data_IF_832129159795
#
_entry.id   IF_832129159795
#
_cell.length_a   1.000
_cell.length_b   1.000
_cell.length_c   1.000
_cell.angle_alpha   90.00
_cell.angle_beta   90.00
_cell.angle_gamma   90.00
#
_symmetry.space_group_name_H-M   'P 1'
#
loop_
_entity.id
_entity.type
_entity.pdbx_description
1 polymer ?
#
# COMPACT_ATOMS: atom_id res chain seq x y z
N UNK A 1 29.26 56.98 -1.01
CA UNK A 1 29.43 56.02 0.59
C UNK A 1 28.39 55.47 0.31
N UNK A 2 28.26 53.94 -0.06
CA UNK A 2 27.67 53.30 0.61
C UNK A 2 27.15 52.87 2.24
N UNK A 3 26.27 52.55 2.52
CA UNK A 3 26.18 52.10 3.78
C UNK A 3 26.89 50.65 3.55
N UNK A 4 27.08 50.42 5.10
CA UNK A 4 27.95 48.76 5.28
C UNK A 4 26.96 48.01 5.20
N UNK A 5 26.97 47.12 4.37
CA UNK A 5 25.82 45.69 4.12
C UNK A 5 26.10 45.36 5.64
N UNK A 6 24.65 45.24 6.21
CA UNK A 6 24.78 44.29 7.48
C UNK A 6 25.43 42.75 7.13
N UNK A 7 25.89 42.45 7.91
CA UNK A 7 25.94 40.57 7.53
C UNK A 7 25.07 40.06 7.71
N UNK A 8 24.76 39.23 6.69
CA UNK A 8 23.22 38.32 6.36
C UNK A 8 24.31 36.97 7.78
N UNK A 9 22.71 36.99 8.08
CA UNK A 9 22.92 35.59 8.78
C UNK A 9 23.47 34.35 8.59
N UNK A 10 24.34 33.84 9.03
CA UNK A 10 24.58 32.20 8.44
C UNK A 10 23.30 31.27 8.45
N UNK A 11 23.44 31.14 7.26
CA UNK A 11 22.24 30.04 6.90
C UNK A 11 21.85 28.83 8.21
N UNK A 12 23.25 28.96 8.37
CA UNK A 12 23.16 27.68 9.87
C UNK A 12 21.96 28.45 11.05
N UNK A 13 22.19 29.36 11.43
CA UNK A 13 21.81 30.14 12.52
C UNK A 13 20.02 31.09 11.93
N UNK A 14 20.09 31.09 10.51
CA UNK A 14 18.85 31.43 10.29
C UNK A 14 17.67 30.32 10.20
N UNK A 15 18.41 28.76 9.70
CA UNK A 15 17.62 27.70 9.64
C UNK A 15 17.09 27.54 11.26
N UNK A 16 18.11 27.65 12.27
CA UNK A 16 17.69 27.50 13.72
C UNK A 16 16.69 28.61 14.28
N UNK A 17 16.69 29.25 13.88
CA UNK A 17 15.82 30.69 14.18
C UNK A 17 14.68 30.28 13.85
N UNK A 18 14.56 29.51 12.36
CA UNK A 18 13.28 29.56 12.17
C UNK A 18 12.76 28.15 12.22
N UNK A 19 13.53 27.12 13.30
CA UNK A 19 13.20 26.15 13.44
C UNK A 19 12.54 26.11 15.09
N UNK A 20 13.26 27.12 15.89
CA UNK A 20 12.83 27.39 17.52
C UNK A 20 11.60 28.05 17.12
N UNK A 21 11.17 28.81 15.86
CA UNK A 21 10.17 29.70 15.99
C UNK A 21 8.65 28.35 15.77
N UNK A 22 9.14 27.47 14.53
CA UNK A 22 8.28 27.04 14.43
C UNK A 22 7.80 25.85 15.64
N UNK A 23 8.83 25.57 16.68
CA UNK A 23 8.23 25.08 17.62
C UNK A 23 7.84 25.82 18.83
N UNK A 24 8.39 27.02 18.96
CA UNK A 24 7.31 28.05 19.97
C UNK A 24 5.93 28.10 18.94
N UNK A 25 5.67 28.47 18.03
CA UNK A 25 4.31 28.55 17.54
C UNK A 25 3.54 27.78 17.46
N UNK A 26 3.85 26.09 17.58
CA UNK A 26 3.27 25.06 17.27
C UNK A 26 2.97 24.99 15.56
N UNK A 27 3.87 25.24 14.86
CA UNK A 27 4.12 25.44 13.33
C UNK A 27 4.91 24.04 13.15
N UNK A 28 5.68 23.57 13.37
CA UNK A 28 6.29 22.37 13.02
C UNK A 28 5.35 20.83 12.69
N UNK A 29 5.66 21.08 11.51
CA UNK A 29 4.64 19.32 11.06
C UNK A 29 5.61 18.06 11.04
N UNK A 30 7.04 18.28 11.12
CA UNK A 30 8.19 17.26 11.11
C UNK A 30 9.46 18.02 10.86
N UNK A 31 10.59 17.30 11.40
CA UNK A 31 12.00 17.46 10.91
C UNK A 31 12.51 16.06 10.74
N UNK A 32 13.43 16.66 9.74
CA UNK A 32 14.44 15.11 9.98
C UNK A 32 15.73 15.88 9.68
N UNK A 33 16.57 15.13 10.54
CA UNK A 33 17.90 15.59 10.29
C UNK A 33 18.95 13.80 9.28
N UNK A 34 19.66 14.22 9.01
CA UNK A 34 20.20 13.44 8.08
C UNK A 34 21.76 13.91 7.65
N UNK A 35 22.39 12.68 6.62
CA UNK A 35 23.75 12.96 6.38
C UNK A 35 24.67 12.94 7.60
N UNK A 36 25.08 11.70 8.13
CA UNK A 36 25.78 12.00 9.36
C UNK A 36 27.28 12.66 8.72
N UNK A 37 28.10 13.55 9.57
CA UNK A 37 29.10 13.80 9.73
C UNK A 37 30.06 13.10 9.84
N UNK A 38 31.68 12.76 9.06
CA UNK A 38 32.55 12.00 9.18
C UNK A 38 32.91 11.39 10.38
N UNK A 39 33.00 12.51 11.45
CA UNK A 39 33.46 12.38 13.10
C UNK A 39 32.54 12.78 13.78
N UNK A 40 30.92 12.35 13.94
CA UNK A 40 29.56 12.31 15.06
C UNK A 40 30.31 11.52 15.83
N UNK A 41 29.89 12.04 17.03
CA UNK A 41 29.71 11.32 18.42
C UNK A 41 29.30 9.97 18.40
N UNK A 42 28.32 9.67 17.58
CA UNK A 42 27.34 8.51 17.34
C UNK A 42 27.51 7.66 15.95
N UNK A 43 28.58 7.20 15.32
CA UNK A 43 28.38 6.55 14.26
C UNK A 43 27.18 5.75 14.08
N UNK A 44 26.65 5.04 14.61
CA UNK A 44 25.39 4.26 14.86
C UNK A 44 24.35 5.13 14.21
N UNK A 45 24.12 6.10 14.66
CA UNK A 45 22.96 6.92 14.18
C UNK A 45 22.99 7.10 13.04
N UNK A 46 22.08 7.24 12.36
CA UNK A 46 21.43 7.41 10.95
C UNK A 46 20.71 9.00 10.44
N UNK A 47 19.25 8.80 11.51
CA UNK A 47 18.51 9.95 11.31
C UNK A 47 18.09 9.94 12.29
N UNK A 48 17.62 11.25 12.96
CA UNK A 48 16.73 12.07 13.70
C UNK A 48 15.35 12.49 12.94
N UNK A 49 14.03 12.08 13.67
CA UNK A 49 12.92 12.68 13.07
C UNK A 49 12.34 13.24 13.99
N UNK A 50 11.94 14.03 14.12
CA UNK A 50 10.93 14.82 15.33
C UNK A 50 9.90 15.45 14.42
N UNK A 51 8.56 15.38 15.68
CA UNK A 51 6.98 15.80 15.05
C UNK A 51 6.51 16.04 16.45
N UNK A 52 6.12 16.97 16.41
CA UNK A 52 5.28 17.43 17.82
C UNK A 52 4.38 16.42 18.16
N UNK A 53 3.75 15.98 19.74
CA UNK A 53 2.51 14.90 19.85
C UNK A 53 2.24 15.81 20.95
N UNK A 54 0.85 15.65 21.36
CA UNK A 54 0.32 15.96 22.52
C UNK A 54 -0.20 14.93 23.72
N UNK A 55 1.07 15.13 24.60
CA UNK A 55 0.89 13.95 25.86
C UNK A 55 -0.35 14.76 27.04
N UNK A 56 -0.35 14.28 28.10
CA UNK A 56 -0.98 14.30 29.29
C UNK A 56 -0.25 15.46 29.97
N UNK A 57 0.97 15.47 29.96
CA UNK A 57 1.82 16.28 30.77
C UNK A 57 1.99 18.09 29.53
N UNK A 58 1.08 18.15 28.58
CA UNK A 58 1.07 19.24 27.35
C UNK A 58 1.72 19.05 25.83
N UNK A 59 1.83 19.87 25.32
CA UNK A 59 2.86 19.62 24.12
C UNK A 59 3.89 19.51 24.46
N UNK A 60 4.45 18.28 23.90
CA UNK A 60 5.58 17.42 23.54
C UNK A 60 6.08 17.41 22.30
N UNK A 61 7.65 17.38 21.84
CA UNK A 61 8.43 17.05 20.82
C UNK A 61 8.70 15.40 20.61
N UNK A 62 8.01 14.52 19.93
CA UNK A 62 8.36 13.47 19.76
C UNK A 62 9.94 13.35 18.94
N UNK A 63 10.73 12.77 19.40
CA UNK A 63 12.47 12.19 18.62
C UNK A 63 12.26 11.25 18.27
N UNK A 64 12.68 10.71 17.64
CA UNK A 64 13.15 9.26 16.76
C UNK A 64 14.25 9.51 16.15
N UNK A 65 15.15 8.38 17.05
CA UNK A 65 16.59 8.22 16.88
C UNK A 65 17.18 7.14 16.21
N UNK A 66 17.33 6.86 15.18
CA UNK A 66 17.11 5.83 14.45
C UNK A 66 19.06 5.48 14.12
N UNK A 67 18.97 4.21 15.04
CA UNK A 67 20.48 3.60 14.37
C UNK A 67 20.52 2.59 13.51
N UNK A 68 21.64 2.24 13.10
CA UNK A 68 21.89 1.14 12.37
C UNK A 68 20.80 -0.38 12.55
N UNK A 69 20.30 -0.58 13.86
CA UNK A 69 19.63 -2.22 14.25
C UNK A 69 18.63 -1.28 15.23
N UNK A 70 17.96 -0.21 15.88
CA UNK A 70 17.48 -0.12 16.57
C UNK A 70 16.85 1.53 16.58
N UNK A 71 15.69 2.06 17.09
CA UNK A 71 15.22 3.17 17.00
C UNK A 71 15.01 3.45 18.63
N UNK A 72 15.45 4.43 18.48
CA UNK A 72 15.17 4.79 20.39
C UNK A 72 14.24 6.57 20.12
N UNK A 73 13.13 6.62 21.25
CA UNK A 73 12.31 7.52 20.89
C UNK A 73 12.28 8.56 22.23
N UNK A 74 12.53 9.62 22.48
CA UNK A 74 12.56 10.52 23.28
C UNK A 74 11.11 11.42 23.12
N UNK A 75 10.91 11.67 23.56
CA UNK A 75 9.45 12.90 24.37
C UNK A 75 10.20 14.07 24.81
N UNK A 76 10.09 15.43 24.59
CA UNK A 76 10.75 16.53 24.88
C UNK A 76 9.91 17.50 24.83
N UNK A 77 9.88 18.59 26.05
CA UNK A 77 9.11 20.03 25.52
C UNK A 77 9.56 20.75 24.43
N UNK A 78 8.85 21.35 23.47
CA UNK A 78 9.52 21.93 22.76
C UNK A 78 10.83 23.05 22.68
N UNK A 79 10.94 23.56 23.88
CA UNK A 79 12.11 24.39 24.28
C UNK A 79 13.49 23.53 24.50
N UNK A 80 13.15 22.42 25.24
CA UNK A 80 14.86 21.23 25.31
C UNK A 80 14.49 20.30 23.81
N UNK A 81 13.68 20.52 23.33
CA UNK A 81 13.75 19.57 21.85
C UNK A 81 14.49 20.32 20.79
N UNK A 82 14.85 22.07 21.06
CA UNK A 82 15.35 22.44 20.32
C UNK A 82 16.59 23.41 20.20
N UNK A 83 17.28 23.00 21.75
CA UNK A 83 18.13 23.10 22.03
C UNK A 83 19.05 21.47 21.81
N UNK A 84 18.37 20.53 21.87
CA UNK A 84 19.01 18.99 21.59
C UNK A 84 19.07 18.86 19.84
N UNK A 85 17.73 19.27 18.67
CA UNK A 85 17.97 19.50 17.65
C UNK A 85 19.20 20.09 17.08
N UNK A 86 19.23 21.31 17.90
CA UNK A 86 20.53 22.36 17.39
C UNK A 86 21.85 21.84 18.00
N UNK A 87 21.79 21.22 18.54
CA UNK A 87 23.11 20.25 19.01
C UNK A 87 23.83 19.16 17.98
N UNK A 88 22.53 18.27 17.56
CA UNK A 88 22.92 17.29 16.59
C UNK A 88 23.00 17.98 15.51
N UNK A 89 22.29 18.74 14.91
CA UNK A 89 22.92 19.58 13.93
C UNK A 89 24.34 20.12 13.77
N UNK A 90 25.21 20.84 14.61
CA UNK A 90 25.73 21.17 14.88
C UNK A 90 27.31 20.17 15.08
N UNK A 91 26.71 19.04 16.13
CA UNK A 91 27.91 17.97 16.20
C UNK A 91 27.81 16.68 15.36
N UNK A 92 26.58 16.32 14.61
CA UNK A 92 26.06 15.32 14.30
C UNK A 92 25.73 14.70 12.78
N UNK A 93 25.12 15.83 12.20
CA UNK A 93 24.41 15.72 10.67
C UNK A 93 24.81 17.17 9.59
N UNK A 94 24.86 16.74 8.68
CA UNK A 94 25.14 18.11 8.16
C UNK A 94 23.67 18.20 6.95
N UNK A 95 22.79 17.63 7.12
CA UNK A 95 21.68 18.11 6.37
C UNK A 95 20.35 17.96 7.50
N UNK A 96 19.41 19.69 7.26
CA UNK A 96 18.17 19.16 7.62
C UNK A 96 16.91 19.47 7.27
N UNK A 97 15.60 19.55 7.30
CA UNK A 97 14.67 19.40 6.51
C UNK A 97 13.93 19.67 7.56
N UNK A 98 12.63 20.64 7.63
CA UNK A 98 12.09 21.15 8.66
C UNK A 98 10.92 21.59 7.53
N UNK A 99 9.50 21.05 8.15
CA UNK A 99 8.51 21.30 7.37
C UNK A 99 7.28 21.98 8.00
N UNK A 100 6.62 22.97 7.76
CA UNK A 100 6.34 23.43 8.38
C UNK A 100 4.38 23.67 7.44
N UNK A 101 3.40 24.35 7.59
CA UNK A 101 2.26 24.31 6.70
C UNK A 101 2.37 25.25 5.58
N UNK A 102 3.30 26.35 5.81
CA UNK A 102 3.26 27.04 4.90
C UNK A 102 4.62 26.68 3.61
N UNK A 103 6.04 26.32 4.30
CA UNK A 103 7.13 26.37 3.75
C UNK A 103 7.94 25.00 4.22
N UNK A 104 8.29 24.41 3.36
CA UNK A 104 9.44 23.13 3.64
C UNK A 104 11.03 23.97 3.62
N UNK A 105 11.78 23.60 4.23
CA UNK A 105 13.19 24.74 4.48
C UNK A 105 14.47 23.43 4.52
N UNK A 106 15.19 23.55 4.17
CA UNK A 106 16.00 22.50 3.57
C UNK A 106 17.53 23.68 4.28
N UNK A 107 17.93 22.65 4.54
CA UNK A 107 19.70 23.39 5.18
C UNK A 107 20.32 21.96 4.83
N UNK A 108 21.76 22.48 4.07
CA UNK A 108 22.92 21.61 3.44
C UNK A 108 23.91 22.41 3.83
N UNK A 109 24.51 21.46 5.09
CA UNK A 109 25.91 22.01 5.00
C UNK A 109 26.97 21.03 4.98
N UNK A 110 28.30 22.00 4.95
CA UNK A 110 29.62 21.15 4.12
C UNK A 110 30.15 20.23 5.48
N UNK A 111 30.69 19.40 5.14
CA UNK A 111 31.57 18.67 6.47
C UNK A 111 33.15 19.56 6.00
N UNK A 112 33.54 19.95 5.08
CA UNK A 112 34.48 21.57 5.19
C UNK A 112 34.07 22.76 5.16
N UNK A 113 34.32 22.98 6.85
CA UNK A 113 33.59 24.18 7.53
C UNK A 113 34.41 25.52 6.72
N UNK A 114 34.81 25.69 5.62
CA UNK A 114 35.27 26.69 4.82
C UNK A 114 33.94 26.98 3.90
N UNK A 115 33.72 25.95 3.49
CA UNK A 115 32.13 25.88 2.63
C UNK A 115 30.98 26.38 3.28
N UNK A 116 30.57 27.58 2.85
CA UNK A 116 29.03 28.08 3.37
C UNK A 116 28.01 27.07 3.43
N UNK A 117 26.97 27.44 4.27
CA UNK A 117 25.63 26.07 4.44
C UNK A 117 24.98 26.51 3.33
N UNK A 118 24.21 25.97 2.92
CA UNK A 118 23.25 26.58 1.81
C UNK A 118 21.34 26.54 2.31
N UNK A 119 20.67 27.45 2.29
CA UNK A 119 19.64 26.85 3.02
C UNK A 119 18.27 27.40 1.51
N UNK A 120 17.92 26.13 1.77
CA UNK A 120 16.41 26.44 0.71
C UNK A 120 15.32 26.43 1.08
N UNK A 121 14.22 27.85 1.03
CA UNK A 121 12.87 27.74 1.23
C UNK A 121 11.93 27.34 0.14
N UNK A 122 11.13 26.91 0.30
CA UNK A 122 9.91 26.17 -1.18
C UNK A 122 8.55 26.36 -0.18
N UNK A 123 8.27 27.66 -0.98
CA UNK A 123 6.66 28.12 -0.33
C UNK A 123 5.71 26.88 -0.80
N UNK A 124 4.64 26.35 0.31
CA UNK A 124 3.33 25.81 -0.45
C UNK A 124 2.53 26.18 -0.45
N UNK A 125 1.59 26.31 -1.41
CA UNK A 125 0.41 27.69 -1.77
C UNK A 125 -0.92 26.49 -1.25
N UNK A 126 -1.10 26.84 -0.53
CA UNK A 126 -2.94 26.26 -0.11
C UNK A 126 -3.01 25.03 0.89
N UNK A 127 -1.89 25.39 1.54
CA UNK A 127 -1.84 23.67 2.79
C UNK A 127 -3.02 24.56 3.92
N UNK A 128 -3.64 23.42 4.40
CA UNK A 128 -4.70 23.70 5.60
C UNK A 128 -3.81 23.66 6.95
N UNK A 129 -4.65 24.43 7.80
CA UNK A 129 -4.27 24.87 8.99
C UNK A 129 -3.88 23.45 9.99
N UNK A 130 -2.76 23.43 10.54
CA UNK A 130 -2.00 22.34 11.84
C UNK A 130 -3.27 22.10 13.09
N UNK A 131 -3.97 21.37 12.49
CA UNK A 131 -4.51 21.20 13.97
C UNK A 131 -3.52 20.40 15.07
N UNK A 132 -3.04 20.19 16.26
CA UNK A 132 -1.90 19.77 16.94
C UNK A 132 -2.52 18.26 17.22
N UNK A 133 -2.01 17.25 16.26
CA UNK A 133 -2.23 15.91 16.69
C UNK A 133 -2.49 15.33 18.05
N UNK A 134 -3.15 14.64 18.61
CA UNK A 134 -3.17 14.54 20.17
C UNK A 134 -2.68 12.69 19.62
N UNK A 135 -1.67 12.31 20.92
CA UNK A 135 -1.16 11.19 20.81
C UNK A 135 -2.32 9.83 20.19
N UNK A 136 -3.48 10.14 20.31
CA UNK A 136 -4.51 8.84 20.04
C UNK A 136 -5.20 9.92 18.66
N UNK A 137 -4.33 9.97 17.63
CA UNK A 137 -4.90 10.01 16.19
C UNK A 137 -6.04 8.90 16.70
N UNK A 138 -7.56 9.35 16.59
CA UNK A 138 -8.59 8.53 16.25
C UNK A 138 -8.16 8.11 14.62
N UNK A 139 -7.63 7.18 14.22
CA UNK A 139 -7.35 7.00 12.50
C UNK A 139 -8.60 7.13 12.58
N UNK A 140 -8.80 7.97 11.18
CA UNK A 140 -10.09 8.22 10.61
C UNK A 140 -9.99 6.39 10.02
N UNK A 141 -10.65 5.98 10.80
CA UNK A 141 -11.16 4.20 10.45
C UNK A 141 -11.81 4.85 9.49
N UNK A 142 -12.08 4.44 7.69
CA UNK A 142 -12.40 4.00 6.63
C UNK A 142 -13.66 2.84 7.02
N UNK A 143 -13.84 1.99 7.91
CA UNK A 143 -14.57 1.35 8.49
C UNK A 143 -15.07 1.44 10.05
N UNK A 144 -16.39 1.39 10.49
CA UNK A 144 -17.11 2.17 11.67
C UNK A 144 -16.90 0.53 12.44
N UNK A 145 -16.20 0.38 13.48
CA UNK A 145 -15.81 -0.50 14.19
C UNK A 145 -17.10 -1.01 15.19
N UNK A 146 -17.84 -0.53 15.53
CA UNK A 146 -19.29 -1.00 15.76
C UNK A 146 -19.95 -1.64 14.75
N UNK A 147 -20.13 -1.45 13.69
CA UNK A 147 -20.60 -1.86 12.96
C UNK A 147 -21.51 -3.37 12.94
N UNK A 148 -22.83 -3.40 13.15
CA UNK A 148 -23.46 -4.16 13.54
C UNK A 148 -22.84 -5.55 12.76
N UNK A 149 -22.84 -5.68 11.13
CA UNK A 149 -21.93 -6.53 10.78
C UNK A 149 -20.72 -7.26 10.97
N UNK A 150 -20.01 -6.51 11.51
CA UNK A 150 -18.82 -6.99 12.06
C UNK A 150 -19.06 -7.26 13.25
N UNK A 151 -20.32 -7.54 14.09
CA UNK A 151 -20.17 -8.32 15.19
C UNK A 151 -20.90 -9.33 14.78
N UNK A 152 -21.81 -9.47 13.96
CA UNK A 152 -22.82 -10.78 14.29
C UNK A 152 -21.47 -11.61 13.46
N UNK A 153 -20.43 -11.33 12.21
CA UNK A 153 -19.34 -12.10 11.98
C UNK A 153 -18.52 -12.46 13.28
N UNK A 154 -18.46 -11.78 14.24
CA UNK A 154 -17.70 -12.19 15.52
C UNK A 154 -16.23 -11.67 15.55
N UNK A 155 -16.15 -10.51 14.81
CA UNK A 155 -14.86 -10.02 14.44
C UNK A 155 -14.64 -8.99 16.01
N UNK A 156 -16.27 -8.00 16.01
CA UNK A 156 -15.88 -6.93 17.42
C UNK A 156 -16.97 -7.45 18.40
N UNK A 157 -16.94 -6.35 19.12
CA UNK A 157 -17.96 -6.56 20.14
C UNK A 157 -18.95 -4.99 20.35
N UNK A 158 -19.85 -5.32 20.74
CA UNK A 158 -20.73 -3.75 21.06
C UNK A 158 -19.96 -2.61 21.18
N UNK A 159 -18.30 -2.63 22.25
CA UNK A 159 -17.56 -1.23 21.97
C UNK A 159 -16.74 -1.21 20.75
N UNK A 160 -16.85 -1.83 19.65
CA UNK A 160 -16.26 -2.32 18.61
C UNK A 160 -14.55 -2.57 18.49
N UNK A 161 -13.96 -3.41 20.00
CA UNK A 161 -13.09 -3.78 20.16
C UNK A 161 -13.47 -4.91 19.84
N UNK A 162 -11.70 -5.65 18.90
CA UNK A 162 -11.73 -6.59 18.91
C UNK A 162 -11.90 -8.16 19.74
N UNK A 163 -12.63 -9.32 19.36
CA UNK A 163 -12.71 -10.31 20.21
C UNK A 163 -11.47 -10.75 20.51
N UNK A 164 -11.30 -11.59 21.17
CA UNK A 164 -10.02 -12.59 21.83
C UNK A 164 -10.03 -13.39 20.07
N UNK A 165 -8.72 -13.64 19.81
CA UNK A 165 -8.32 -13.99 18.76
C UNK A 165 -8.49 -13.47 17.28
N UNK A 166 -9.04 -12.44 17.19
CA UNK A 166 -9.69 -11.41 16.01
C UNK A 166 -9.15 -10.36 15.82
N UNK A 167 -8.08 -9.83 16.71
CA UNK A 167 -7.73 -8.37 16.56
C UNK A 167 -6.96 -8.44 14.79
N UNK A 168 -6.38 -9.67 14.67
CA UNK A 168 -5.75 -9.85 12.85
C UNK A 168 -6.47 -9.69 12.68
N UNK A 169 -7.47 -10.65 12.36
CA UNK A 169 -8.66 -10.08 11.15
C UNK A 169 -9.66 -9.20 10.97
N UNK A 170 -9.73 -8.45 12.36
CA UNK A 170 -9.81 -6.57 12.21
C UNK A 170 -8.95 -6.03 11.43
N UNK A 171 -7.80 -6.41 11.93
CA UNK A 171 -6.46 -5.58 11.10
C UNK A 171 -6.41 -5.60 9.63
N UNK A 172 -6.98 -6.79 9.02
CA UNK A 172 -6.75 -7.14 7.79
C UNK A 172 -7.65 -6.22 7.35
N UNK A 173 -8.95 -6.67 8.02
CA UNK A 173 -10.40 -6.16 7.02
C UNK A 173 -9.99 -4.59 7.30
N UNK A 174 -9.64 -3.67 8.12
CA UNK A 174 -9.20 -2.42 8.28
C UNK A 174 -8.10 -2.07 7.23
N UNK A 175 -7.27 -2.38 6.89
CA UNK A 175 -5.81 -2.32 6.12
C UNK A 175 -6.49 -2.61 4.39
N UNK A 176 -7.32 -3.80 4.34
CA UNK A 176 -8.11 -4.00 2.90
C UNK A 176 -9.21 -3.08 2.63
N UNK A 177 -9.83 -2.40 3.42
CA UNK A 177 -10.78 -1.53 2.91
C UNK A 177 -9.62 0.33 2.90
N UNK A 178 -8.53 0.06 3.37
CA UNK A 178 -8.01 1.30 3.00
C UNK A 178 -6.97 1.46 1.45
N UNK A 179 -6.71 0.12 1.66
CA UNK A 179 -6.02 -0.24 0.23
C UNK A 179 -6.83 -0.07 -1.25
N UNK A 180 -7.94 -1.07 -0.92
CA UNK A 180 -9.09 -1.19 -2.10
C UNK A 180 -9.46 1.02 -2.09
N UNK A 181 -9.70 1.53 -1.31
CA UNK A 181 -10.39 2.69 -1.38
C UNK A 181 -8.75 3.39 -2.42
N UNK A 182 -8.14 3.27 -1.99
CA UNK A 182 -6.70 4.04 -2.76
C UNK A 182 -6.63 3.51 -4.38
N UNK A 183 -6.55 2.15 -4.13
CA UNK A 183 -6.82 1.28 -5.53
C UNK A 183 -7.68 2.01 -6.94
N UNK A 184 -9.12 1.94 -6.20
CA UNK A 184 -10.45 2.46 -6.98
C UNK A 184 -9.47 3.94 -6.98
N UNK A 185 -8.96 4.72 -6.55
CA UNK A 185 -9.12 6.17 -6.98
C UNK A 185 -7.63 6.07 -8.07
N UNK A 186 -6.64 5.34 -8.03
CA UNK A 186 -5.40 4.90 -8.70
C UNK A 186 -6.54 4.49 -10.55
N UNK A 187 -7.10 3.77 -10.05
CA UNK A 187 -8.04 2.99 -11.29
C UNK A 187 -9.14 4.09 -12.21
N UNK A 188 -9.11 4.88 -11.71
CA UNK A 188 -10.31 6.33 -11.53
C UNK A 188 -11.39 5.90 -11.77
N UNK A 189 -11.86 4.82 -10.69
CA UNK A 189 -12.94 4.67 -9.90
C UNK A 189 -13.48 4.93 -8.44
N UNK A 190 -13.23 6.10 -8.61
CA UNK A 190 -13.25 7.09 -7.04
C UNK A 190 -14.90 7.04 -7.24
N UNK A 191 -15.34 7.03 -5.89
CA UNK A 191 -16.86 6.66 -5.90
C UNK A 191 -17.47 8.34 -5.47
N UNK A 192 -16.39 8.90 -5.42
CA UNK A 192 -16.77 10.87 -5.66
C UNK A 192 -16.89 11.14 -6.90
N UNK A 193 -16.82 10.45 -8.23
CA UNK A 193 -16.76 11.21 -9.12
C UNK A 193 -18.26 9.86 -9.84
N UNK A 194 -18.35 8.98 -9.19
CA UNK A 194 -18.99 8.13 -10.20
C UNK A 194 -21.13 8.42 -9.04
N UNK A 195 -20.70 9.56 -8.56
CA UNK A 195 -22.22 9.75 -7.84
C UNK A 195 -22.97 10.26 -8.41
N UNK A 196 -22.83 10.40 -9.97
CA UNK A 196 -24.11 10.82 -10.77
C UNK A 196 -24.01 9.77 -12.15
N UNK A 197 -22.75 8.75 -11.96
CA UNK A 197 -23.23 7.70 -12.94
C UNK A 197 -23.62 6.86 -12.32
N UNK A 198 -23.92 4.97 -12.56
CA UNK A 198 -24.38 4.18 -12.34
C UNK A 198 -23.13 3.34 -11.41
N UNK A 199 -23.82 2.98 -10.49
CA UNK A 199 -23.14 2.07 -9.22
C UNK A 199 -21.94 1.34 -10.34
N UNK A 200 -21.02 0.70 -9.59
CA UNK A 200 -19.35 -0.07 -9.94
C UNK A 200 -19.99 -1.33 -9.41
N UNK A 201 -19.69 -2.27 -10.88
CA UNK A 201 -20.46 -3.41 -10.55
C UNK A 201 -19.13 -4.32 -10.18
N UNK A 202 -18.81 -4.89 -8.72
CA UNK A 202 -18.00 -5.61 -8.18
C UNK A 202 -17.97 -7.19 -7.85
N UNK A 203 -17.11 -7.96 -8.15
CA UNK A 203 -16.94 -9.01 -7.80
C UNK A 203 -16.05 -9.77 -6.93
N UNK A 204 -16.33 -10.29 -6.03
CA UNK A 204 -15.58 -10.94 -4.84
C UNK A 204 -15.25 -12.86 -4.88
N UNK A 205 -14.48 -13.15 -5.97
CA UNK A 205 -14.66 -14.44 -6.04
C UNK A 205 -13.84 -15.23 -5.12
N UNK A 206 -14.42 -16.25 -4.50
CA UNK A 206 -14.12 -16.88 -3.66
C UNK A 206 -14.58 -16.01 -1.65
N UNK A 207 -15.30 -15.68 -1.64
CA UNK A 207 -16.01 -14.92 -0.56
C UNK A 207 -15.65 -15.50 0.71
N UNK A 208 -15.96 -16.73 1.05
CA UNK A 208 -15.72 -17.40 2.11
C UNK A 208 -16.61 -17.03 3.21
N UNK A 209 -16.30 -16.21 4.43
CA UNK A 209 -17.31 -15.88 5.26
C UNK A 209 -17.46 -14.31 4.75
N UNK A 210 -17.75 -13.86 3.43
CA UNK A 210 -17.43 -12.61 3.24
C UNK A 210 -17.13 -11.71 4.04
N UNK A 211 -15.80 -11.80 4.99
CA UNK A 211 -15.72 -10.58 5.91
C UNK A 211 -14.69 -9.29 4.72
N UNK A 212 -13.96 -9.38 3.56
CA UNK A 212 -13.73 -8.58 2.98
C UNK A 212 -14.83 -7.73 2.06
N UNK A 213 -16.29 -9.01 1.38
CA UNK A 213 -17.11 -8.09 0.63
C UNK A 213 -17.70 -7.76 1.56
N UNK A 214 -18.15 -7.49 2.88
CA UNK A 214 -19.35 -6.68 3.64
C UNK A 214 -18.10 -5.45 3.78
N UNK A 215 -16.90 -5.73 4.17
CA UNK A 215 -15.97 -4.33 4.08
C UNK A 215 -16.05 -3.69 2.64
N UNK A 216 -16.26 -4.20 1.85
CA UNK A 216 -16.21 -3.41 0.25
C UNK A 216 -17.86 -2.70 0.59
N UNK A 217 -18.68 -3.30 1.30
CA UNK A 217 -20.38 -3.04 1.24
C UNK A 217 -20.30 -1.79 1.92
N UNK A 218 -19.70 -1.77 3.26
CA UNK A 218 -19.74 -0.63 3.98
C UNK A 218 -19.31 0.44 3.59
N UNK A 219 -17.71 -0.14 2.23
CA UNK A 219 -16.69 1.54 2.37
C UNK A 219 -17.36 2.33 1.29
N UNK A 220 -18.69 1.38 0.44
CA UNK A 220 -19.16 2.23 -0.94
C UNK A 220 -20.14 2.22 -1.09
N UNK A 221 -20.96 1.59 -0.54
CA UNK A 221 -22.34 1.93 0.27
C UNK A 221 -23.50 1.45 -1.39
N UNK A 222 -24.45 2.68 -1.39
CA UNK A 222 -24.50 2.46 -2.97
C UNK A 222 -24.44 2.70 -3.68
N UNK A 223 -23.01 3.01 -3.97
CA UNK A 223 -22.43 3.07 -5.20
C UNK A 223 -21.56 2.25 -5.43
N UNK A 224 -21.90 1.26 -5.19
CA UNK A 224 -21.48 -0.44 -5.67
C UNK A 224 -22.43 -1.61 -5.82
N UNK A 225 -22.78 -1.72 -6.63
CA UNK A 225 -23.59 -3.56 -6.81
C UNK A 225 -22.22 -4.53 -6.58
N UNK A 226 -22.42 -5.63 -5.52
CA UNK A 226 -21.20 -6.09 -5.23
C UNK A 226 -21.87 -7.34 -5.20
N UNK A 227 -20.95 -8.51 -5.59
CA UNK A 227 -22.26 -9.54 -5.77
C UNK A 227 -20.62 -10.72 -5.30
N UNK A 228 -21.05 -11.67 -4.33
CA UNK A 228 -19.60 -12.04 -3.59
C UNK A 228 -19.86 -13.75 -4.01
N UNK A 229 -19.23 -14.55 -4.64
CA UNK A 229 -18.85 -16.11 -5.34
C UNK A 229 -18.73 -17.05 -4.31
N UNK A 230 -19.22 -18.18 -3.72
CA UNK A 230 -18.61 -19.12 -2.72
C UNK A 230 -19.26 -20.52 -3.16
N UNK A 231 -18.22 -21.20 -3.17
CA UNK A 231 -18.80 -22.64 -3.45
C UNK A 231 -19.99 -23.42 -2.57
N UNK A 232 -19.57 -23.21 -1.21
CA UNK A 232 -20.76 -23.75 -0.26
C UNK A 232 -21.43 -22.68 0.23
N UNK A 233 -22.51 -23.69 0.16
CA UNK A 233 -24.39 -23.06 0.23
C UNK A 233 -24.64 -22.56 1.46
N UNK A 234 -24.41 -23.60 3.15
CA UNK A 234 -24.40 -22.55 3.88
C UNK A 234 -24.06 -21.87 4.21
N UNK A 235 -22.38 -21.17 3.78
CA UNK A 235 -22.16 -19.53 3.68
C UNK A 235 -22.57 -18.51 3.19
N UNK A 236 -22.86 -19.29 1.56
CA UNK A 236 -23.78 -18.34 0.96
C UNK A 236 -25.24 -17.72 1.61
N UNK A 237 -25.77 -19.03 2.17
CA UNK A 237 -27.00 -18.61 3.00
C UNK A 237 -27.09 -17.94 4.35
N UNK A 238 -26.09 -18.21 5.12
CA UNK A 238 -25.48 -17.17 6.42
C UNK A 238 -25.28 -15.52 5.42
N UNK A 239 -24.18 -15.83 4.51
CA UNK A 239 -24.08 -14.20 4.35
C UNK A 239 -25.33 -13.16 4.00
N UNK A 240 -26.29 -14.02 2.98
CA UNK A 240 -27.18 -13.22 2.73
C UNK A 240 -27.85 -12.86 3.56
N UNK A 241 -28.37 -14.01 4.82
CA UNK A 241 -29.16 -13.45 5.75
C UNK A 241 -28.43 -12.29 6.33
N UNK A 242 -26.98 -12.39 6.82
CA UNK A 242 -26.26 -10.96 7.63
C UNK A 242 -26.44 -9.78 6.59
N UNK A 243 -26.40 -10.29 5.18
CA UNK A 243 -26.01 -8.79 4.32
C UNK A 243 -27.94 -8.44 4.25
N UNK A 244 -28.81 -8.93 4.41
CA UNK A 244 -30.27 -8.32 5.21
C UNK A 244 -29.98 -7.81 6.31
N UNK A 245 -29.80 -8.47 7.54
CA UNK A 245 -29.98 -7.79 8.79
C UNK A 245 -29.29 -6.38 8.99
N UNK A 246 -27.83 -6.66 8.40
CA UNK A 246 -27.23 -5.00 8.22
C UNK A 246 -27.79 -3.91 7.35
N UNK A 247 -28.54 -4.62 6.63
CA UNK A 247 -28.91 -3.08 5.48
C UNK A 247 -28.12 -3.47 4.21
N UNK A 248 -27.85 -4.43 3.80
CA UNK A 248 -26.92 -4.03 2.30
C UNK A 248 -27.59 -5.17 1.57
N UNK A 249 -28.95 -5.45 1.65
CA UNK A 249 -29.16 -6.06 0.35
C UNK A 249 -29.68 -5.42 -0.63
N UNK A 250 -29.84 -3.92 -0.84
CA UNK A 250 -30.14 -3.29 -1.74
C UNK A 250 -28.98 -3.21 -2.91
N UNK A 251 -27.59 -3.69 -2.05
CA UNK A 251 -26.10 -3.22 -3.38
C UNK A 251 -25.25 -4.45 -3.20
N UNK A 252 -25.46 -5.77 -2.27
CA UNK A 252 -25.13 -6.88 -1.55
C UNK A 252 -25.44 -7.81 -1.99
N UNK A 253 -24.96 -8.48 -2.67
CA UNK A 253 -25.57 -10.21 -2.60
C UNK A 253 -24.26 -11.67 -2.51
N UNK A 254 -24.86 -12.60 -2.28
CA UNK A 254 -24.29 -13.75 -2.88
C UNK A 254 -24.58 -14.90 -2.90
N UNK A 255 -23.88 -15.37 -4.01
CA UNK A 255 -24.09 -16.48 -5.24
C UNK A 255 -23.59 -17.60 -4.82
N UNK A 256 -24.01 -18.78 -4.80
CA UNK A 256 -23.46 -20.08 -4.98
C UNK A 256 -22.99 -20.86 -6.46
N UNK A 257 -21.51 -20.58 -6.40
CA UNK A 257 -20.83 -21.15 -7.54
C UNK A 257 -19.36 -21.23 -7.43
N UNK A 258 -18.63 -22.16 -8.52
CA UNK A 258 -17.48 -22.08 -8.55
C UNK A 258 -16.16 -20.92 -8.59
N UNK A 259 -15.93 -20.81 -8.86
CA UNK A 259 -14.67 -19.83 -9.83
C UNK A 259 -15.16 -20.52 -11.14
N UNK A 260 -15.36 -19.36 -12.35
CA UNK A 260 -15.74 -20.05 -13.77
C UNK A 260 -14.12 -20.04 -14.21
N UNK A 261 -13.95 -21.31 -14.87
CA UNK A 261 -13.28 -20.91 -16.45
C UNK A 261 -13.41 -19.90 -17.24
N UNK A 262 -14.70 -19.46 -17.84
CA UNK A 262 -15.16 -18.54 -18.56
C UNK A 262 -16.71 -18.74 -19.26
N UNK A 263 -17.56 -18.07 -18.98
CA UNK A 263 -17.54 -16.67 -18.87
C UNK A 263 -17.97 -16.14 -17.52
N UNK A 264 -17.72 -15.08 -16.65
CA UNK A 264 -18.21 -14.27 -15.47
C UNK A 264 -19.61 -14.34 -15.44
N UNK A 265 -20.22 -15.43 -14.39
CA UNK A 265 -21.71 -15.13 -14.12
C UNK A 265 -21.95 -13.75 -14.07
N UNK A 266 -20.96 -12.78 -13.45
CA UNK A 266 -21.47 -11.53 -13.36
C UNK A 266 -20.79 -10.43 -14.53
N UNK A 267 -21.69 -9.56 -15.17
CA UNK A 267 -21.29 -8.83 -16.78
C UNK A 267 -22.29 -8.12 -16.68
N UNK A 268 -21.52 -6.75 -17.25
CA UNK A 268 -19.85 -6.90 -17.07
C UNK A 268 -19.53 -6.64 -15.79
N UNK A 269 -18.26 -5.99 -15.67
CA UNK A 269 -17.81 -5.61 -14.46
C UNK A 269 -17.07 -4.57 -14.42
N UNK A 270 -16.72 -3.82 -13.10
CA UNK A 270 -15.93 -2.68 -13.08
C UNK A 270 -14.62 -3.03 -12.38
N UNK A 271 -14.89 -3.63 -11.31
CA UNK A 271 -13.97 -4.66 -10.39
C UNK A 271 -13.70 -5.65 -10.00
N UNK A 272 -13.16 -6.42 -9.99
CA UNK A 272 -13.08 -8.14 -9.26
C UNK A 272 -11.82 -8.60 -8.56
N UNK A 273 -12.06 -8.95 -7.50
CA UNK A 273 -11.49 -9.59 -6.41
C UNK A 273 -11.16 -10.99 -6.41
N UNK A 274 -9.76 -11.42 -5.85
CA UNK A 274 -9.97 -12.85 -5.60
C UNK A 274 -8.64 -13.07 -4.67
N UNK A 275 -9.09 -13.19 -3.76
CA UNK A 275 -8.05 -13.13 -2.54
C UNK A 275 -8.00 -14.31 -1.63
N UNK A 276 -8.56 -15.00 -1.90
CA UNK A 276 -8.30 -17.03 -1.74
C UNK A 276 -8.50 -18.08 -2.61
N UNK A 277 -8.17 -17.53 -4.13
CA UNK A 277 -8.14 -18.20 -5.12
C UNK A 277 -7.16 -19.17 -5.42
N UNK A 278 -7.40 -20.34 -4.83
CA UNK A 278 -5.80 -20.92 -5.07
C UNK A 278 -5.55 -21.67 -6.52
N UNK A 279 -4.01 -21.28 -6.93
CA UNK A 279 -3.03 -21.85 -7.95
C UNK A 279 -4.01 -21.33 -8.79
N UNK A 280 -4.09 -22.15 -10.00
CA UNK A 280 -5.06 -21.76 -11.18
C UNK A 280 -6.21 -21.18 -11.17
N UNK A 281 -7.08 -21.39 -9.67
CA UNK A 281 -8.19 -20.83 -9.86
C UNK A 281 -7.91 -19.13 -9.38
N UNK A 282 -7.10 -18.49 -9.35
CA UNK A 282 -6.28 -17.02 -9.47
C UNK A 282 -6.45 -16.59 -11.15
N UNK A 283 -6.08 -17.53 -11.65
CA UNK A 283 -5.49 -17.51 -13.11
C UNK A 283 -6.99 -17.01 -13.86
N UNK A 284 -7.91 -18.74 -13.31
CA UNK A 284 -9.81 -18.52 -14.29
C UNK A 284 -10.20 -16.68 -13.36
N UNK A 285 -10.24 -16.66 -12.48
CA UNK A 285 -10.40 -15.55 -12.15
C UNK A 285 -10.29 -14.28 -13.24
N UNK A 286 -8.84 -14.11 -13.06
CA UNK A 286 -8.22 -13.19 -13.76
C UNK A 286 -8.64 -13.39 -15.21
N UNK A 287 -8.58 -14.49 -15.94
CA UNK A 287 -9.49 -14.60 -16.95
C UNK A 287 -10.85 -14.02 -17.29
N UNK A 288 -11.75 -14.39 -16.28
CA UNK A 288 -13.11 -13.84 -15.91
C UNK A 288 -13.45 -12.44 -15.94
N UNK A 289 -12.38 -11.79 -14.88
CA UNK A 289 -12.14 -10.30 -14.96
C UNK A 289 -12.14 -9.75 -16.18
N UNK A 290 -11.34 -10.14 -16.82
CA UNK A 290 -10.86 -10.22 -18.21
C UNK A 290 -12.03 -9.66 -19.47
N UNK A 291 -12.50 -10.65 -19.29
CA UNK A 291 -13.76 -10.95 -20.19
C UNK A 291 -14.57 -10.52 -19.70
N UNK A 292 -14.91 -10.27 -18.50
CA UNK A 292 -15.88 -9.45 -17.92
C UNK A 292 -16.00 -7.79 -18.73
N UNK A 293 -14.47 -7.35 -18.56
CA UNK A 293 -14.46 -6.19 -18.86
C UNK A 293 -13.70 -4.99 -17.50
N UNK A 294 -13.42 -5.93 -16.75
CA UNK A 294 -13.06 -5.33 -15.28
C UNK A 294 -11.96 -4.43 -15.53
N UNK A 295 -11.91 -3.19 -14.96
CA UNK A 295 -10.99 -2.04 -15.07
C UNK A 295 -9.91 -1.82 -13.99
N UNK A 296 -10.36 -2.83 -13.38
CA UNK A 296 -9.42 -3.09 -11.76
C UNK A 296 -9.37 -5.05 -11.41
N UNK A 297 -8.44 -5.37 -11.24
CA UNK A 297 -8.21 -6.49 -10.77
C UNK A 297 -7.45 -7.01 -9.52
N UNK A 298 -7.79 -7.50 -8.50
CA UNK A 298 -7.42 -7.32 -7.30
C UNK A 298 -6.98 -8.96 -6.71
N UNK A 299 -5.86 -9.79 -7.25
CA UNK A 299 -6.04 -10.83 -6.47
C UNK A 299 -5.00 -10.76 -5.22
N UNK A 300 -4.82 -12.00 -4.33
CA UNK A 300 -3.90 -12.79 -3.60
C UNK A 300 -3.39 -13.76 -3.75
N UNK A 301 -2.75 -14.04 -4.52
CA UNK A 301 -2.32 -16.09 -4.42
C UNK A 301 -2.02 -16.55 -3.22
N UNK A 302 -2.39 -18.00 -2.64
CA UNK A 302 -1.76 -18.33 -1.38
C UNK A 302 -1.19 -19.48 -2.11
N UNK A 303 -1.56 -20.34 -3.29
CA UNK A 303 -0.52 -21.37 -3.74
C UNK A 303 -0.20 -21.24 -5.17
N UNK A 304 1.15 -21.58 -5.46
CA UNK A 304 1.63 -21.80 -6.93
C UNK A 304 2.13 -22.97 -7.15
N UNK A 305 1.17 -24.00 -7.26
CA UNK A 305 1.49 -25.33 -8.12
C UNK A 305 1.65 -25.87 -9.27
N UNK A 306 1.13 -25.04 -10.05
CA UNK A 306 1.08 -25.18 -11.57
C UNK A 306 2.38 -25.30 -12.66
N UNK A 307 3.34 -24.31 -11.81
CA UNK A 307 4.69 -24.19 -12.32
C UNK A 307 5.47 -24.95 -11.39
N UNK A 308 5.17 -25.12 -10.76
CA UNK A 308 6.65 -26.22 -9.68
C UNK A 308 7.36 -27.01 -10.73
N UNK A 309 6.10 -28.17 -11.44
CA UNK A 309 6.73 -29.68 -11.94
C UNK A 309 7.74 -28.93 -13.41
N UNK A 310 7.29 -27.68 -13.68
CA UNK A 310 7.93 -27.03 -15.06
C UNK A 310 9.64 -26.55 -14.65
N UNK A 311 9.57 -26.03 -13.38
CA UNK A 311 10.65 -25.05 -12.93
C UNK A 311 12.02 -25.83 -13.23
N UNK A 312 12.76 -25.09 -14.45
CA UNK A 312 14.63 -25.97 -14.51
C UNK A 312 14.93 -24.68 -13.52
N UNK A 313 15.91 -25.45 -12.48
CA UNK A 313 16.76 -24.48 -11.87
C UNK A 313 17.89 -24.20 -13.25
N UNK A 314 17.51 -22.43 -13.15
CA UNK A 314 19.49 -22.46 -13.42
C UNK A 314 20.68 -22.95 -12.99
N UNK A 315 21.58 -23.18 -13.51
CA UNK A 315 22.60 -23.92 -13.36
C UNK A 315 23.34 -23.67 -12.21
N UNK A 316 23.87 -21.74 -12.15
CA UNK A 316 24.10 -21.41 -10.96
C UNK A 316 23.08 -21.20 -9.47
N UNK A 317 21.77 -21.57 -9.75
CA UNK A 317 21.05 -21.76 -8.38
C UNK A 317 20.62 -23.57 -8.06
N UNK A 318 21.32 -24.00 -8.66
CA UNK A 318 21.40 -26.10 -8.63
C UNK A 318 21.38 -26.03 -7.29
N UNK A 319 22.59 -25.80 -6.59
CA UNK A 319 22.89 -25.98 -5.03
C UNK A 319 21.82 -25.57 -4.02
N UNK A 320 21.88 -24.10 -4.47
CA UNK A 320 20.98 -23.43 -3.60
C UNK A 320 19.42 -24.31 -3.49
N UNK A 321 18.94 -24.25 -4.99
CA UNK A 321 16.95 -25.33 -5.15
C UNK A 321 17.42 -26.19 -4.53
N UNK A 322 18.38 -27.13 -4.46
CA UNK A 322 18.14 -28.55 -3.85
C UNK A 322 17.31 -28.41 -2.52
N UNK A 323 16.86 -27.58 -2.34
CA UNK A 323 16.51 -27.31 -0.58
C UNK A 323 15.07 -26.68 -0.92
N UNK A 324 13.85 -27.63 -0.91
CA UNK A 324 12.59 -27.62 -1.30
C UNK A 324 11.76 -26.51 -0.73
N UNK A 325 12.68 -25.48 0.34
CA UNK A 325 11.76 -23.82 0.77
C UNK A 325 11.94 -23.45 -0.47
N UNK A 326 13.11 -22.97 -0.67
CA UNK A 326 13.71 -22.30 -2.08
C UNK A 326 12.99 -22.55 -3.14
N UNK A 327 12.74 -23.87 -3.34
CA UNK A 327 12.17 -24.43 -4.62
C UNK A 327 10.32 -23.97 -4.44
N UNK A 328 9.90 -23.92 -3.06
CA UNK A 328 8.72 -23.29 -3.05
C UNK A 328 8.65 -21.81 -3.45
N UNK A 329 9.69 -21.12 -2.63
CA UNK A 329 9.82 -19.70 -2.54
C UNK A 329 10.34 -19.23 -3.76
N UNK A 330 11.00 -20.10 -4.95
CA UNK A 330 10.95 -19.71 -6.27
C UNK A 330 9.69 -19.77 -6.83
N UNK A 331 9.08 -20.94 -7.16
CA UNK A 331 7.71 -21.00 -7.32
C UNK A 331 6.73 -19.77 -7.47
N UNK A 332 6.66 -19.47 -5.96
CA UNK A 332 5.73 -18.41 -5.63
C UNK A 332 5.77 -17.04 -6.07
N UNK A 333 7.61 -16.41 -6.47
CA UNK A 333 8.06 -15.75 -7.26
C UNK A 333 7.99 -15.22 -8.78
N UNK A 334 7.58 -16.83 -9.16
CA UNK A 334 8.06 -16.69 -10.60
C UNK A 334 6.35 -16.98 -11.49
N UNK A 335 5.94 -17.62 -10.50
CA UNK A 335 4.13 -17.44 -10.61
C UNK A 335 3.61 -16.30 -10.52
N UNK A 336 3.74 -15.46 -9.47
CA UNK A 336 3.40 -13.97 -9.33
C UNK A 336 3.82 -13.12 -10.72
N UNK A 337 5.10 -13.04 -10.43
CA UNK A 337 6.16 -12.14 -12.09
C UNK A 337 5.11 -12.69 -13.04
N UNK A 338 5.41 -14.14 -13.55
CA UNK A 338 4.84 -14.24 -14.45
C UNK A 338 3.21 -13.73 -14.97
N UNK A 339 2.21 -13.66 -13.67
CA UNK A 339 0.61 -13.30 -13.74
C UNK A 339 0.81 -11.72 -13.47
N UNK A 340 1.98 -11.18 -13.19
CA UNK A 340 1.86 -9.60 -13.61
C UNK A 340 2.16 -8.96 -14.84
N UNK A 341 3.20 -9.94 -15.71
CA UNK A 341 3.84 -9.45 -17.04
C UNK A 341 2.59 -9.88 -17.83
N UNK A 342 1.90 -11.10 -18.04
CA UNK A 342 0.64 -11.69 -18.63
C UNK A 342 -0.42 -10.21 -18.91
N UNK A 343 -0.53 -10.18 -17.49
CA UNK A 343 -2.02 -8.82 -17.62
C UNK A 343 -1.08 -7.18 -18.15
N UNK A 344 0.23 -7.12 -17.61
CA UNK A 344 0.90 -6.06 -18.39
C UNK A 344 0.62 -6.39 -20.02
N UNK A 345 1.37 -7.77 -20.79
CA UNK A 345 0.89 -7.93 -22.01
C UNK A 345 -0.38 -7.32 -22.72
N UNK A 346 -1.59 -7.72 -21.96
CA UNK A 346 -2.86 -7.33 -22.39
C UNK A 346 -3.11 -5.29 -22.10
N UNK A 347 -2.42 -4.83 -21.77
CA UNK A 347 -3.36 -3.44 -21.42
C UNK A 347 -3.36 -3.23 -19.96
N UNK A 348 -3.09 -3.67 -18.70
CA UNK A 348 -2.94 -3.56 -17.33
C UNK A 348 -1.89 -2.69 -16.84
N UNK A 349 -1.50 -1.95 -16.17
CA UNK A 349 -0.86 -1.40 -14.78
C UNK A 349 -0.37 -2.45 -14.09
N UNK A 350 0.48 -3.22 -13.73
CA UNK A 350 0.39 -3.78 -12.07
C UNK A 350 1.62 -3.34 -11.06
N UNK A 351 1.01 -3.72 -9.73
CA UNK A 351 1.86 -3.24 -8.78
C UNK A 351 1.24 -4.76 -8.05
N UNK A 352 2.49 -4.88 -7.38
CA UNK A 352 2.86 -5.83 -6.56
C UNK A 352 3.37 -6.22 -5.11
N UNK A 353 2.85 -5.83 -4.16
CA UNK A 353 3.22 -6.06 -2.73
C UNK A 353 2.69 -6.62 -1.61
N UNK A 354 2.94 -6.97 -0.81
CA UNK A 354 2.59 -7.24 0.52
C UNK A 354 1.63 -6.27 1.51
N UNK A 355 0.65 -6.93 1.26
CA UNK A 355 -1.14 -6.47 1.97
C UNK A 355 -0.81 -6.44 3.06
N UNK A 356 -0.37 -7.41 4.28
CA UNK A 356 -0.47 -7.56 5.66
C UNK A 356 1.25 -7.44 6.01
N UNK A 357 1.39 -7.47 7.05
CA UNK A 357 3.08 -7.57 7.85
C UNK A 357 3.30 -9.45 7.87
N UNK A 358 4.24 -9.86 7.40
CA UNK A 358 4.17 -11.24 7.54
C UNK A 358 4.38 -11.92 8.86
N UNK A 359 4.58 -11.37 9.99
CA UNK A 359 4.05 -11.56 11.19
C UNK A 359 3.12 -12.75 11.54
N UNK A 360 1.86 -12.28 10.58
CA UNK A 360 0.47 -13.00 10.68
C UNK A 360 0.52 -13.86 9.48
N UNK A 361 1.07 -14.12 8.69
CA UNK A 361 0.62 -14.81 7.45
C UNK A 361 1.74 -15.38 6.38
N UNK A 362 2.28 -16.37 6.12
CA UNK A 362 3.71 -16.58 5.07
C UNK A 362 3.28 -16.35 3.71
N UNK A 363 1.90 -16.04 3.51
CA UNK A 363 1.05 -15.49 2.33
C UNK A 363 0.35 -14.71 1.72
N UNK A 364 1.29 -13.39 1.81
CA UNK A 364 0.36 -12.14 1.89
C UNK A 364 0.99 -11.17 0.82
N UNK A 365 1.32 -11.72 -0.47
CA UNK A 365 1.20 -11.01 -1.80
C UNK A 365 0.42 -10.72 -2.46
N UNK A 366 -0.08 -9.77 -2.81
CA UNK A 366 -1.22 -9.31 -3.80
C UNK A 366 -0.71 -8.53 -4.61
N UNK A 367 -1.72 -8.99 -5.92
CA UNK A 367 -1.42 -8.31 -7.77
C UNK A 367 -3.02 -7.42 -7.93
N UNK A 368 -2.12 -5.93 -7.61
CA UNK A 368 -3.24 -4.91 -8.04
C UNK A 368 -3.06 -4.43 -9.38
N UNK A 369 -3.91 -5.06 -10.68
CA UNK A 369 -3.78 -4.48 -12.03
C UNK A 369 -4.70 -3.50 -12.48
N UNK A 370 -4.70 -2.49 -12.78
CA UNK A 370 -5.80 -1.14 -13.56
C UNK A 370 -5.70 -1.24 -14.92
N UNK A 371 -6.57 -1.59 -15.71
CA UNK A 371 -6.45 -0.83 -17.33
C UNK A 371 -5.99 0.03 -17.47
N UNK A 372 -5.20 0.19 -18.47
CA UNK A 372 -4.81 1.55 -19.05
C UNK A 372 -5.55 1.99 -20.10
N UNK A 373 -5.87 3.23 -20.75
CA UNK A 373 -6.38 3.93 -21.26
C UNK A 373 -6.07 4.02 -22.63
N UNK A 374 -4.80 2.70 -23.27
CA UNK A 374 -3.96 3.25 -24.19
C UNK A 374 -3.93 2.44 -25.02
N UNK A 375 -4.93 1.21 -24.68
CA UNK A 375 -5.14 -0.26 -25.73
C UNK A 375 -5.00 0.37 -27.13
N UNK A 376 -5.95 1.07 -27.35
CA UNK A 376 -6.15 1.52 -29.01
C UNK A 376 -5.12 2.42 -29.70
N UNK A 377 -3.95 2.98 -28.92
CA UNK A 377 -2.69 3.60 -29.27
C UNK A 377 -1.86 2.78 -29.88
N UNK A 378 -1.08 2.89 -30.84
CA UNK A 378 -0.18 2.35 -32.06
C UNK A 378 0.86 2.45 -30.92
N UNK A 379 1.32 3.16 -30.04
CA UNK A 379 2.34 3.27 -29.18
C UNK A 379 2.26 1.85 -28.36
N UNK A 380 1.00 1.35 -28.03
CA UNK A 380 0.67 0.48 -27.29
C UNK A 380 1.27 -0.64 -27.87
N UNK A 381 0.92 -0.94 -29.15
CA UNK A 381 1.07 -2.65 -29.92
C UNK A 381 2.39 -2.43 -30.10
N UNK A 382 3.77 -1.31 -30.06
CA UNK A 382 4.93 -1.64 -29.92
C UNK A 382 5.51 -1.86 -29.03
N UNK A 383 4.95 -1.43 -27.50
CA UNK A 383 5.15 -1.64 -26.27
C UNK A 383 4.40 -3.30 -25.82
N UNK A 384 3.71 -3.68 -26.34
CA UNK A 384 3.07 -5.07 -26.03
C UNK A 384 4.07 -6.29 -26.67
N UNK A 385 4.77 -5.75 -27.64
CA UNK A 385 5.27 -6.87 -28.70
C UNK A 385 6.46 -6.89 -27.44
N UNK A 386 7.35 -6.01 -27.41
CA UNK A 386 8.88 -5.78 -26.36
C UNK A 386 8.32 -6.71 -24.58
N UNK A 387 6.77 -6.46 -24.23
CA UNK A 387 6.57 -7.05 -23.00
C UNK A 387 6.11 -8.53 -23.26
N UNK A 388 5.88 -8.62 -24.62
CA UNK A 388 5.79 -10.21 -25.19
C UNK A 388 6.76 -11.04 -24.63
N UNK A 389 8.34 -10.46 -25.41
CA UNK A 389 9.63 -10.74 -25.75
C UNK A 389 10.09 -10.97 -24.41
N UNK A 390 9.92 -9.87 -23.49
CA UNK A 390 10.16 -10.30 -21.69
C UNK A 390 10.17 -11.46 -21.24
N UNK A 391 8.85 -11.67 -21.27
CA UNK A 391 7.57 -12.61 -20.84
C UNK A 391 8.24 -13.83 -21.32
N UNK A 392 8.26 -14.22 -22.38
CA UNK A 392 8.81 -15.16 -22.93
C UNK A 392 10.46 -15.63 -22.52
N UNK A 393 11.51 -14.40 -22.77
CA UNK A 393 12.10 -15.17 -22.37
C UNK A 393 12.49 -15.02 -20.19
N UNK A 394 11.72 -14.54 -19.67
CA UNK A 394 11.51 -14.69 -18.71
C UNK A 394 10.71 -16.47 -18.71
N UNK A 395 9.76 -17.03 -19.17
CA UNK A 395 9.29 -17.84 -19.07
C UNK A 395 10.41 -19.32 -19.64
N UNK A 396 11.04 -19.02 -20.60
CA UNK A 396 12.43 -19.41 -20.62
C UNK A 396 13.26 -19.76 -19.84
N UNK A 397 13.84 -18.55 -19.53
CA UNK A 397 14.76 -18.78 -18.26
C UNK A 397 14.13 -19.91 -17.03
N UNK A 398 13.54 -19.75 -16.84
CA UNK A 398 12.62 -20.81 -15.94
C UNK A 398 12.32 -22.25 -16.34
N UNK A 399 12.13 -22.56 -17.88
CA UNK A 399 11.85 -23.57 -18.26
C UNK A 399 10.04 -23.83 -18.44
N UNK A 400 9.55 -22.73 -18.45
CA UNK A 400 8.62 -22.85 -18.40
C UNK A 400 7.59 -22.63 -19.90
N UNK A 401 7.17 -23.30 -19.79
CA UNK A 401 6.34 -24.13 -21.45
C UNK A 401 4.81 -23.41 -21.53
N UNK A 402 3.94 -23.68 -20.42
CA UNK A 402 2.47 -23.98 -20.28
C UNK A 402 1.99 -23.15 -18.89
N UNK A 403 1.60 -21.91 -18.66
CA UNK A 403 0.45 -21.04 -17.62
C UNK A 403 -0.82 -20.82 -18.15
N UNK A 404 -1.81 -21.03 -16.76
CA UNK A 404 -3.06 -21.03 -17.27
C UNK A 404 -3.49 -19.68 -17.91
N UNK A 405 -3.08 -18.85 -17.25
CA UNK A 405 -3.20 -17.32 -17.37
C UNK A 405 -3.24 -16.93 -18.82
N UNK A 406 -1.67 -17.23 -19.11
CA UNK A 406 -1.15 -17.13 -20.84
C UNK A 406 -2.11 -17.73 -21.65
N UNK A 407 -2.86 -19.54 -21.02
CA UNK A 407 -3.77 -20.45 -22.17
C UNK A 407 -4.70 -19.26 -22.64
N UNK A 408 -5.52 -18.62 -21.14
CA UNK A 408 -6.53 -18.00 -21.58
C UNK A 408 -6.10 -16.67 -22.29
N UNK A 409 -5.54 -15.81 -22.27
CA UNK A 409 -4.80 -15.15 -22.88
C UNK A 409 -4.63 -15.25 -24.31
N UNK A 410 -4.51 -16.44 -24.84
CA UNK A 410 -3.89 -17.12 -26.12
C UNK A 410 -2.75 -16.38 -26.35
N UNK A 411 -1.65 -16.51 -25.53
CA UNK A 411 -0.30 -16.17 -25.12
C UNK A 411 0.91 -17.28 -25.37
N UNK A 412 1.42 -17.59 -26.53
CA UNK A 412 2.46 -18.28 -26.35
C UNK A 412 3.80 -17.78 -25.79
N UNK A 413 4.35 -19.06 -24.79
CA UNK A 413 5.47 -18.75 -23.78
C UNK A 413 6.64 -19.32 -24.66
N UNK A 414 6.35 -19.82 -25.49
CA UNK A 414 7.18 -21.11 -26.42
C UNK A 414 7.96 -19.78 -27.97
N UNK A 415 7.19 -18.97 -28.18
CA UNK A 415 7.09 -18.81 -29.62
C UNK A 415 8.26 -17.26 -29.46
#
# INVERSE_FOLDING_TARGET
MNPPSMPQPDSTNRFLNLLRAALADGRLVKLTLGKLRPFAPDLTLRNVFARPVMLKTGPQVCLVFRHATRDVTKNLPPAEAAVLLAGLLAESFLDAHLFTPLQTIQLEQNADAARPARIRLITIDGAPPIRPSGHDRSKHRVLDPTAPWLRALGVTNDRGQPREGMAHKFRQIEKFAELLRDLLAEAGLDTLAIRDAAPLRIADMGAGKGYLTFALAALLGAGAEITGLERRAELVAAANRLANDAGFSSHLRFIEGDIPVAPSPVKPLDVLIALHACDTATDDALAAGLTAGARLLVVSPCCQKELRPQLTPPVVLADALRHGIFQERQSEFVTDALRAQLLECVGFRTKVFEFISTEHTAKNVLIAAHRVDAIGDPSFAAQRTRLLDRTRAFAAFYGIREQRLACHLGIDLTA
#
